data_IF_737749186255
#
_entry.id   IF_737749186255
#
_cell.length_a   1.000
_cell.length_b   1.000
_cell.length_c   1.000
_cell.angle_alpha   90.00
_cell.angle_beta   90.00
_cell.angle_gamma   90.00
#
_symmetry.space_group_name_H-M   'P 1'
#
loop_
_entity.id
_entity.type
_entity.pdbx_description
1 polymer ?
#
# COMPACT_ATOMS: atom_id res chain seq x y z
N UNK A 1 -9.17 5.84 4.85
CA UNK A 1 -8.90 6.75 3.75
C UNK A 1 -9.75 7.82 3.29
N UNK A 2 -11.05 8.15 2.81
CA UNK A 2 -12.01 9.51 2.00
C UNK A 2 -11.79 10.34 3.23
N UNK A 3 -11.69 10.54 4.66
CA UNK A 3 -10.99 11.17 5.75
C UNK A 3 -9.73 11.99 5.12
N UNK A 4 -8.79 10.67 5.31
CA UNK A 4 -7.88 11.23 4.54
C UNK A 4 -7.31 12.49 3.49
N UNK A 5 -8.27 11.96 1.94
CA UNK A 5 -7.87 12.92 1.31
C UNK A 5 -9.40 14.17 1.58
N UNK A 6 -9.96 14.34 2.36
CA UNK A 6 -10.86 15.95 2.90
C UNK A 6 -10.50 16.01 3.95
N UNK A 7 -9.84 15.96 4.75
CA UNK A 7 -10.07 16.32 5.97
C UNK A 7 -10.79 16.53 7.47
N UNK A 8 -12.16 15.75 6.64
CA UNK A 8 -13.13 15.84 7.07
C UNK A 8 -13.56 14.19 7.27
N UNK A 9 -14.84 13.93 8.42
CA UNK A 9 -15.08 12.76 7.92
C UNK A 9 -16.13 12.28 7.09
N UNK A 10 -16.46 11.05 6.20
CA UNK A 10 -16.86 10.98 5.43
C UNK A 10 -18.28 10.93 5.76
N UNK A 11 -18.72 10.68 7.02
CA UNK A 11 -19.81 10.49 7.23
C UNK A 11 -20.09 10.83 8.99
N UNK A 12 -20.39 12.35 8.93
CA UNK A 12 -20.23 13.07 10.35
C UNK A 12 -21.31 12.70 11.52
N UNK A 13 -21.79 11.28 11.70
CA UNK A 13 -22.74 11.16 12.57
C UNK A 13 -22.71 11.62 13.84
N UNK A 14 -24.00 12.25 14.48
CA UNK A 14 -24.04 12.41 16.00
C UNK A 14 -24.74 11.65 16.65
N UNK A 15 -25.59 10.51 16.46
CA UNK A 15 -26.31 9.40 16.71
C UNK A 15 -26.26 8.66 15.82
N UNK A 16 -27.00 7.28 16.41
CA UNK A 16 -26.60 5.49 15.40
C UNK A 16 -27.76 6.05 14.28
N UNK A 17 -29.20 7.37 14.47
CA UNK A 17 -30.01 7.64 13.89
C UNK A 17 -29.36 8.38 12.12
N UNK A 18 -28.60 9.77 13.05
CA UNK A 18 -28.10 10.55 12.40
C UNK A 18 -26.85 10.28 11.02
N UNK A 19 -25.74 9.10 11.87
CA UNK A 19 -25.10 8.25 11.09
C UNK A 19 -25.65 7.55 9.94
N UNK A 20 -26.91 6.42 9.73
CA UNK A 20 -27.23 6.01 9.06
C UNK A 20 -28.24 6.90 7.94
N UNK A 21 -28.69 7.99 7.75
CA UNK A 21 -29.14 8.88 7.10
C UNK A 21 -27.81 9.74 6.30
N UNK A 22 -26.46 9.79 6.92
CA UNK A 22 -25.68 10.56 6.59
C UNK A 22 -25.29 9.27 5.04
N UNK A 23 -25.14 8.12 5.84
CA UNK A 23 -24.81 6.80 4.84
C UNK A 23 -25.24 6.60 3.88
N UNK A 24 -27.32 6.71 3.69
CA UNK A 24 -27.90 6.97 3.12
C UNK A 24 -27.67 8.03 1.92
N UNK A 25 -27.62 9.21 2.44
CA UNK A 25 -27.58 10.60 1.51
C UNK A 25 -26.20 9.97 0.70
N UNK A 26 -25.32 9.75 1.06
CA UNK A 26 -24.21 9.59 -0.23
C UNK A 26 -24.25 8.19 -0.62
N UNK A 27 -24.52 6.85 -0.26
CA UNK A 27 -24.35 5.62 -0.91
C UNK A 27 -25.92 5.50 -1.29
N UNK A 28 -26.89 6.20 -1.37
CA UNK A 28 -28.45 5.75 -1.23
C UNK A 28 -28.90 5.37 -0.53
N UNK A 29 -30.77 4.78 -0.39
CA UNK A 29 -31.17 4.30 0.55
C UNK A 29 -30.95 2.96 0.20
N UNK A 30 -30.31 1.96 0.88
CA UNK A 30 -30.55 0.35 0.68
C UNK A 30 -32.11 -0.21 0.05
N UNK A 31 -32.34 -0.62 -1.04
CA UNK A 31 -33.33 -1.66 -1.11
C UNK A 31 -33.57 -2.85 -1.20
N UNK A 32 -34.21 -3.79 -1.50
CA UNK A 32 -33.97 -5.08 -1.51
C UNK A 32 -33.88 -5.37 -2.47
N UNK A 33 -33.49 -5.13 -3.57
CA UNK A 33 -32.68 -4.69 -4.78
C UNK A 33 -31.09 -4.92 -4.68
N UNK A 34 -31.00 -3.75 -3.69
CA UNK A 34 -29.38 -3.25 -3.56
C UNK A 34 -28.82 -4.20 -2.75
N UNK A 35 -29.48 -4.70 -1.13
CA UNK A 35 -29.39 -5.67 -0.27
C UNK A 35 -30.25 -6.12 0.02
N UNK A 36 -30.43 -7.51 -0.87
CA UNK A 36 -31.58 -8.39 -0.06
C UNK A 36 -31.60 -8.89 1.46
N UNK A 37 -32.89 -8.50 2.44
CA UNK A 37 -32.79 -9.22 3.71
C UNK A 37 -32.87 -7.90 4.35
N UNK A 38 -32.37 -6.44 3.54
CA UNK A 38 -32.40 -5.52 4.64
C UNK A 38 -33.53 -4.73 5.39
N UNK A 39 -34.75 -5.05 4.61
CA UNK A 39 -36.09 -4.58 5.75
C UNK A 39 -36.07 -5.74 6.89
N UNK A 40 -35.46 -6.97 7.34
CA UNK A 40 -35.32 -7.69 8.16
C UNK A 40 -34.63 -7.38 9.41
N UNK A 41 -33.48 -6.38 9.13
CA UNK A 41 -33.03 -6.22 10.73
C UNK A 41 -33.84 -6.17 11.55
N UNK A 42 -33.28 -6.37 12.98
CA UNK A 42 -34.09 -5.58 14.07
C UNK A 42 -34.18 -4.24 14.03
N UNK A 43 -33.22 -3.48 13.87
CA UNK A 43 -33.33 -2.58 14.34
C UNK A 43 -33.55 -1.70 12.52
N UNK A 44 -34.09 -1.94 11.70
CA UNK A 44 -34.73 -1.57 10.81
C UNK A 44 -36.05 -1.00 10.79
N UNK A 45 -36.13 0.66 10.42
CA UNK A 45 -36.80 1.54 10.46
C UNK A 45 -38.19 1.43 9.14
N UNK A 46 -39.38 0.95 8.98
CA UNK A 46 -40.23 1.36 8.01
C UNK A 46 -39.91 2.09 7.03
N UNK A 47 -39.88 3.56 7.70
CA UNK A 47 -39.65 4.83 6.87
C UNK A 47 -38.33 5.86 6.90
N UNK A 48 -37.56 4.67 6.24
CA UNK A 48 -36.06 5.98 6.30
C UNK A 48 -36.42 6.76 4.81
N UNK A 49 -36.00 7.96 4.59
CA UNK A 49 -36.18 8.83 3.51
C UNK A 49 -35.35 7.58 2.43
N UNK A 50 -35.91 7.92 1.07
CA UNK A 50 -35.23 7.60 0.17
C UNK A 50 -34.20 8.67 -0.74
N UNK A 51 -32.79 8.14 -0.81
CA UNK A 51 -31.78 9.14 -1.42
C UNK A 51 -31.46 8.26 -2.56
N UNK A 52 -31.11 8.91 -3.23
CA UNK A 52 -30.56 8.86 -4.88
C UNK A 52 -28.83 8.26 -4.52
N UNK A 53 -28.13 7.07 -4.77
CA UNK A 53 -26.80 6.85 -4.57
C UNK A 53 -26.10 8.47 -5.35
N UNK A 54 -25.43 8.92 -4.61
CA UNK A 54 -24.40 10.35 -5.22
C UNK A 54 -22.99 9.43 -5.49
N UNK A 55 -22.35 10.11 -6.59
CA UNK A 55 -21.02 9.44 -7.10
C UNK A 55 -19.75 10.20 -6.46
N UNK A 56 -18.94 9.15 -5.41
CA UNK A 56 -18.16 9.28 -4.74
C UNK A 56 -16.69 10.48 -5.62
N UNK A 57 -16.77 10.28 -6.68
CA UNK A 57 -16.27 11.63 -7.29
C UNK A 57 -16.71 12.60 -6.60
N UNK A 58 -17.76 12.84 -7.01
CA UNK A 58 -18.15 14.73 -6.58
C UNK A 58 -17.92 15.12 -5.12
N UNK A 59 -17.82 13.86 -4.11
CA UNK A 59 -17.49 14.40 -3.06
C UNK A 59 -15.98 14.35 -2.89
N UNK A 60 -15.15 13.55 -3.66
CA UNK A 60 -13.97 13.38 -3.44
C UNK A 60 -13.24 13.59 -4.81
N UNK A 61 -13.32 14.89 -5.18
CA UNK A 61 -12.56 15.12 -6.42
C UNK A 61 -11.06 14.73 -6.65
N UNK A 62 -10.46 15.02 -5.32
CA UNK A 62 -9.15 14.70 -5.65
C UNK A 62 -8.69 13.54 -5.37
N UNK A 63 -9.47 12.70 -5.56
CA UNK A 63 -9.09 10.75 -5.44
C UNK A 63 -8.96 10.23 -6.81
N UNK A 64 -7.70 9.59 -7.15
CA UNK A 64 -7.40 8.79 -7.90
C UNK A 64 -8.49 7.85 -8.41
N UNK A 65 -8.51 7.41 -9.54
CA UNK A 65 -9.65 6.84 -10.32
C UNK A 65 -9.17 5.18 -9.19
N UNK A 66 -8.11 4.72 -8.81
CA UNK A 66 -8.24 3.55 -8.37
C UNK A 66 -8.45 3.43 -6.86
N UNK A 67 -7.79 4.59 -6.09
CA UNK A 67 -8.33 4.62 -5.17
C UNK A 67 -9.48 5.03 -5.27
N UNK A 68 -10.31 5.26 -5.68
CA UNK A 68 -11.92 5.71 -5.80
C UNK A 68 -12.89 4.47 -6.06
N UNK A 69 -12.11 3.64 -6.72
CA UNK A 69 -12.86 1.60 -6.40
C UNK A 69 -12.40 1.21 -5.55
N UNK A 70 -11.15 1.35 -4.91
CA UNK A 70 -10.99 1.00 -3.83
C UNK A 70 -11.91 1.24 -2.48
N UNK A 71 -11.98 2.39 -2.77
CA UNK A 71 -12.77 2.81 -1.33
C UNK A 71 -14.41 2.47 -1.99
N UNK A 72 -14.85 2.79 -2.69
CA UNK A 72 -16.48 1.81 -3.68
C UNK A 72 -15.97 0.57 -2.99
N UNK A 73 -14.91 -0.40 -3.24
CA UNK A 73 -14.99 -1.84 -2.53
C UNK A 73 -15.36 -1.82 -0.81
N UNK A 74 -14.89 -0.80 0.01
CA UNK A 74 -14.67 -0.73 1.28
C UNK A 74 -16.46 -0.72 2.01
N UNK A 75 -17.22 0.67 0.83
CA UNK A 75 -18.32 0.91 1.33
C UNK A 75 -19.13 0.15 0.78
N UNK A 76 -19.34 -1.35 0.29
CA UNK A 76 -20.43 -1.78 0.15
C UNK A 76 -21.44 -2.02 1.69
N UNK A 77 -22.36 -2.08 1.13
CA UNK A 77 -23.91 -2.41 2.05
C UNK A 77 -23.78 -3.56 2.74
N UNK A 78 -23.51 -4.79 1.56
CA UNK A 78 -23.57 -6.33 2.37
C UNK A 78 -21.96 -6.38 2.42
N UNK A 79 -21.92 -7.09 3.60
CA UNK A 79 -20.90 -7.00 4.49
C UNK A 79 -19.95 -8.34 3.44
N UNK A 80 -20.48 -9.20 2.93
CA UNK A 80 -19.87 -9.99 1.60
C UNK A 80 -19.61 -9.53 0.61
N UNK A 81 -19.94 -8.86 0.29
CA UNK A 81 -19.60 -7.81 -0.87
C UNK A 81 -17.91 -7.02 -0.51
N UNK A 82 -18.20 -6.89 0.80
CA UNK A 82 -16.96 -5.68 1.08
C UNK A 82 -15.48 -6.68 0.60
N UNK A 83 -14.45 -6.04 -0.16
CA UNK A 83 -13.39 -5.98 -0.05
C UNK A 83 -12.28 -6.57 1.22
N UNK A 84 -11.95 -7.97 1.58
CA UNK A 84 -10.79 -8.31 2.49
C UNK A 84 -10.02 -7.09 2.66
N UNK A 85 -9.64 -7.12 3.95
CA UNK A 85 -8.05 -6.62 4.20
C UNK A 85 -6.87 -7.19 3.10
N UNK A 86 -7.09 -8.54 3.37
CA UNK A 86 -6.09 -9.01 2.25
C UNK A 86 -5.74 -8.74 0.63
N UNK A 87 -7.28 -8.88 0.22
CA UNK A 87 -7.25 -9.19 -1.54
C UNK A 87 -7.34 -6.77 -1.36
N UNK A 88 -7.12 -6.12 -0.45
CA UNK A 88 -7.27 -5.06 -0.56
C UNK A 88 -5.94 -4.74 -0.71
N UNK A 89 -4.96 -5.23 -0.16
CA UNK A 89 -3.45 -4.67 -0.52
C UNK A 89 -3.05 -5.34 -1.78
N UNK A 90 -3.55 -6.41 -2.63
CA UNK A 90 -2.93 -6.34 -3.86
C UNK A 90 -3.99 -6.06 -4.88
N UNK A 91 -4.50 -4.83 -4.58
CA UNK A 91 -5.32 -3.69 -5.31
C UNK A 91 -4.54 -2.60 -6.11
N UNK A 92 -4.99 -2.27 -7.41
CA UNK A 92 -3.95 -1.52 -8.19
C UNK A 92 -3.20 -0.38 -7.44
N UNK A 93 -4.47 0.41 -6.41
CA UNK A 93 -3.95 1.84 -5.63
C UNK A 93 -2.50 1.24 -4.94
N UNK A 94 -2.19 0.07 -4.30
CA UNK A 94 -0.85 0.01 -3.56
C UNK A 94 0.30 -0.26 -4.71
N UNK A 95 -0.05 -0.47 -6.04
CA UNK A 95 0.83 -0.88 -6.95
C UNK A 95 2.76 -0.31 -6.63
N UNK A 96 2.33 0.91 -7.08
CA UNK A 96 3.40 1.90 -6.66
C UNK A 96 4.26 1.63 -5.32
N UNK A 97 3.26 1.40 -4.07
CA UNK A 97 4.05 1.34 -2.62
C UNK A 97 4.21 0.23 -3.16
N UNK A 98 4.06 -1.14 -3.44
CA UNK A 98 4.70 -1.93 -3.75
C UNK A 98 6.23 -2.28 -4.40
N UNK A 99 6.06 -1.36 -5.23
CA UNK A 99 7.08 -1.23 -6.54
C UNK A 99 8.07 -0.15 -5.62
N UNK A 100 8.05 0.92 -5.17
CA UNK A 100 9.15 1.75 -4.33
C UNK A 100 9.60 0.60 -3.06
N UNK A 101 8.83 0.05 -2.22
CA UNK A 101 9.55 -1.12 -1.24
C UNK A 101 10.72 -2.00 -2.19
N UNK A 102 10.14 -2.57 -2.82
CA UNK A 102 10.98 -3.56 -4.08
C UNK A 102 12.24 -3.31 -4.33
N UNK A 103 12.19 -1.61 -5.19
CA UNK A 103 13.30 -0.80 -5.69
C UNK A 103 14.05 -0.66 -4.33
N UNK A 104 13.72 0.30 -3.03
CA UNK A 104 14.12 0.20 -1.83
C UNK A 104 15.26 -1.17 -1.27
N UNK A 105 14.76 -2.40 -1.48
CA UNK A 105 14.84 -3.30 -0.84
C UNK A 105 16.38 -4.02 -2.32
N UNK A 106 16.11 -3.63 -3.59
CA UNK A 106 17.03 -4.38 -4.38
C UNK A 106 18.60 -3.22 -4.12
N UNK A 107 17.93 -1.66 -3.70
CA UNK A 107 18.75 -0.65 -4.01
C UNK A 107 20.06 -1.48 -2.11
N UNK A 108 19.48 -1.47 -1.61
CA UNK A 108 20.09 -1.99 0.14
C UNK A 108 20.88 -3.16 -0.71
N UNK A 109 20.30 -4.13 -1.16
CA UNK A 109 21.07 -6.19 -1.69
C UNK A 109 22.32 -5.19 -2.37
N UNK A 110 21.85 -4.44 -3.06
CA UNK A 110 23.18 -4.14 -4.30
C UNK A 110 24.11 -3.55 -3.73
N UNK A 111 23.85 -2.86 -2.25
CA UNK A 111 25.34 -1.87 -1.88
C UNK A 111 25.86 -2.90 -1.10
N UNK A 112 25.40 -3.32 -0.34
CA UNK A 112 25.93 -4.68 0.39
C UNK A 112 26.73 -5.33 -0.21
N UNK A 113 26.24 -5.83 -1.74
CA UNK A 113 27.09 -6.88 -2.50
C UNK A 113 28.22 -5.93 -3.21
N UNK A 114 27.76 -4.75 -3.45
CA UNK A 114 29.02 -3.60 -4.25
C UNK A 114 30.28 -3.64 -2.99
N UNK A 115 29.70 -3.26 -2.13
CA UNK A 115 30.96 -3.28 -0.54
C UNK A 115 31.44 -4.24 -0.53
N UNK A 116 30.87 -5.54 -0.57
CA UNK A 116 31.60 -6.84 -0.44
C UNK A 116 32.80 -7.19 -1.29
N UNK A 117 32.16 -6.80 -2.68
CA UNK A 117 33.16 -7.09 -4.22
C UNK A 117 34.45 -6.13 -3.57
N UNK A 118 34.21 -4.79 -3.32
CA UNK A 118 35.13 -3.65 -3.36
C UNK A 118 36.13 -4.63 -1.82
N UNK A 119 35.54 -4.57 -1.56
CA UNK A 119 36.31 -5.44 -0.06
C UNK A 119 37.63 -6.60 -0.85
N UNK A 120 36.71 -7.75 -1.09
CA UNK A 120 37.32 -8.95 -1.57
C UNK A 120 38.40 -8.35 -2.99
N UNK A 121 37.92 -7.43 -3.94
CA UNK A 121 39.03 -6.35 -4.85
C UNK A 121 40.28 -6.06 -3.89
N UNK A 122 40.30 -5.61 -2.89
CA UNK A 122 41.28 -4.75 -2.12
C UNK A 122 42.17 -5.64 -1.42
N UNK A 123 41.46 -7.25 -0.88
CA UNK A 123 42.24 -8.60 -0.45
C UNK A 123 42.99 -8.52 -1.40
N UNK A 124 42.39 -9.17 -2.51
CA UNK A 124 43.43 -9.80 -3.69
C UNK A 124 44.51 -8.69 -3.76
N UNK A 125 44.35 -8.11 -4.54
CA UNK A 125 45.42 -6.52 -4.78
C UNK A 125 46.26 -6.68 -3.60
N UNK A 126 46.30 -6.83 -2.67
CA UNK A 126 47.38 -6.57 -1.46
C UNK A 126 47.58 -7.80 -1.25
N UNK A 127 46.84 -8.69 -1.50
CA UNK A 127 47.80 -10.06 -1.73
C UNK A 127 48.58 -10.50 -2.86
N UNK A 128 48.43 -9.98 -3.70
CA UNK A 128 49.37 -10.06 -4.85
C UNK A 128 50.42 -9.01 -4.75
N UNK A 129 50.23 -7.33 -4.21
CA UNK A 129 51.73 -6.86 -4.17
C UNK A 129 52.44 -7.37 -3.06
N UNK A 130 51.63 -8.01 -1.92
CA UNK A 130 53.03 -8.68 -1.14
C UNK A 130 53.65 -9.97 -1.32
N UNK A 131 52.69 -10.75 -2.14
CA UNK A 131 53.87 -11.79 -2.89
C UNK A 131 54.66 -11.04 -3.85
N UNK A 132 54.88 -10.38 -4.48
CA UNK A 132 55.73 -9.84 -5.30
C UNK A 132 56.58 -9.31 -4.99
N UNK A 133 56.52 -8.42 -4.08
CA UNK A 133 57.18 -7.83 -2.54
C UNK A 133 58.20 -8.86 -1.88
N UNK A 134 57.09 -10.11 -1.39
CA UNK A 134 58.55 -11.30 -1.63
C UNK A 134 59.36 -11.72 -2.22
N UNK A 135 59.21 -11.96 -3.12
CA UNK A 135 59.71 -12.66 -4.75
C UNK A 135 60.93 -11.78 -4.97
N UNK A 136 61.03 -10.05 -4.84
CA UNK A 136 61.54 -9.34 -5.36
C UNK A 136 62.69 -9.44 -4.01
N UNK A 137 62.20 -9.68 -2.43
CA UNK A 137 63.38 -9.41 -1.56
C UNK A 137 64.57 -10.91 -1.73
N UNK A 138 63.51 -12.55 -2.10
CA UNK A 138 64.31 -13.05 -2.14
C UNK A 138 65.34 -13.64 -3.52
N UNK A 139 65.29 -12.88 -4.61
CA UNK A 139 66.12 -12.40 -5.56
C UNK A 139 67.37 -11.69 -5.27
N UNK A 140 67.18 -10.57 -5.27
CA UNK A 140 68.06 -9.70 -4.18
C UNK A 140 69.33 -10.56 -3.58
N UNK A 141 68.67 -11.37 -2.18
CA UNK A 141 69.77 -12.07 -1.36
C UNK A 141 70.16 -13.21 -1.98
N UNK A 142 69.77 -13.49 -3.20
CA UNK A 142 70.60 -14.76 -4.26
C UNK A 142 71.95 -13.93 -4.81
N UNK A 143 71.71 -12.77 -5.80
CA UNK A 143 72.72 -12.23 -5.83
C UNK A 143 73.55 -11.61 -4.95
N UNK A 144 73.99 -11.72 -3.87
CA UNK A 144 74.67 -10.95 -3.06
C UNK A 144 75.51 -12.44 -2.24
N UNK A 145 75.61 -13.78 -2.88
CA UNK A 145 76.49 -14.99 -2.58
C UNK A 145 76.90 -15.43 -3.87
#
# INVERSE_FOLDING_TARGET
MAEMYTGRPLFPGKTNEDQLLRIFRLLGTPTEVTWPGFSSFPEHKPHFPYYPAQPLSAVLPMIEPYGLDLLQRFLQYQPQLRVSAKDALTHTYFHDVHQLYQQAAAQAQAQVQAQAQAQAAQAQAQAHAQAAAYQQQQQQQQQQQ
#
